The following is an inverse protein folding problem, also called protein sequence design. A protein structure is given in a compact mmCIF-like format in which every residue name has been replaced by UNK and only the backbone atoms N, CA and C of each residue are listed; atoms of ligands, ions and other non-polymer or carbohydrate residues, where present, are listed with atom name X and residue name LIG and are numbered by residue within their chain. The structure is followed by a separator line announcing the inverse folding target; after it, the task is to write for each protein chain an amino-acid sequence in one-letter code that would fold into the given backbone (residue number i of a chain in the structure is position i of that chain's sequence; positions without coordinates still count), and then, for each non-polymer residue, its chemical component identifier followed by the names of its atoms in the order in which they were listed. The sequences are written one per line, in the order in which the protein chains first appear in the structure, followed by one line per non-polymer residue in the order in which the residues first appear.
data_IF_883847124478
#
_entry.id   IF_883847124478
#
_cell.length_a   1.000
_cell.length_b   1.000
_cell.length_c   1.000
_cell.angle_alpha   90.00
_cell.angle_beta   90.00
_cell.angle_gamma   90.00
#
_symmetry.space_group_name_H-M   'P 1'
#
loop_
_entity.id
_entity.type
_entity.pdbx_description
1 polymer ?
#
# COMPACT_ATOMS: atom_id res chain seq x y z
N UNK A 1 -22.66 -16.96 -12.94
CA UNK A 1 -22.35 -17.99 -12.55
C UNK A 1 -21.54 -17.82 -11.08
N UNK A 2 -22.52 -17.89 -10.53
CA UNK A 2 -22.63 -17.67 -8.83
C UNK A 2 -22.15 -18.69 -8.05
N UNK A 3 -21.58 -19.50 -7.54
CA UNK A 3 -21.48 -20.40 -6.81
C UNK A 3 -22.34 -21.51 -6.32
N UNK A 4 -22.05 -22.68 -7.19
CA UNK A 4 -22.64 -23.90 -7.02
C UNK A 4 -22.13 -24.82 -6.27
N UNK A 5 -20.82 -24.34 -5.43
CA UNK A 5 -19.99 -25.10 -4.54
C UNK A 5 -19.35 -24.29 -3.63
N UNK A 6 -19.91 -24.04 -2.72
CA UNK A 6 -19.25 -23.72 -1.41
C UNK A 6 -19.84 -24.21 -0.31
N UNK A 7 -18.59 -25.69 -0.77
CA UNK A 7 -18.33 -26.43 -0.18
C UNK A 7 -17.74 -26.12 1.26
N UNK A 8 -18.83 -25.89 2.35
CA UNK A 8 -18.50 -25.01 3.80
C UNK A 8 -18.08 -26.91 4.17
N UNK A 9 -17.21 -26.82 4.65
CA UNK A 9 -16.71 -28.19 5.51
C UNK A 9 -17.07 -27.59 7.04
N UNK A 10 -18.38 -27.58 7.19
CA UNK A 10 -18.49 -27.39 8.52
C UNK A 10 -17.98 -28.63 9.25
N UNK A 11 -17.07 -28.75 10.43
CA UNK A 11 -16.13 -28.65 11.30
C UNK A 11 -15.88 -27.47 12.58
N UNK A 12 -16.95 -26.87 12.86
CA UNK A 12 -16.81 -26.80 14.34
C UNK A 12 -18.24 -26.06 14.96
N UNK A 13 -19.26 -27.07 15.62
CA UNK A 13 -20.34 -26.39 16.38
C UNK A 13 -20.02 -25.04 16.60
N UNK A 14 -20.21 -24.07 15.61
CA UNK A 14 -20.10 -22.68 16.36
C UNK A 14 -21.04 -22.21 17.46
N UNK A 15 -20.64 -22.14 18.68
CA UNK A 15 -21.59 -20.83 19.26
C UNK A 15 -22.55 -20.21 18.91
N UNK A 16 -23.79 -19.81 19.17
CA UNK A 16 -24.19 -18.75 19.12
C UNK A 16 -24.42 -17.81 19.89
N UNK A 17 -24.08 -16.68 20.03
CA UNK A 17 -23.97 -15.83 21.19
C UNK A 17 -24.48 -14.77 20.93
N UNK A 18 -25.68 -14.03 19.51
CA UNK A 18 -26.74 -13.86 19.34
C UNK A 18 -27.84 -13.60 19.19
N UNK A 19 -28.83 -13.36 19.77
CA UNK A 19 -30.45 -13.65 19.19
C UNK A 19 -31.35 -12.29 19.24
N UNK A 20 -32.68 -12.70 19.23
CA UNK A 20 -33.62 -11.16 18.70
C UNK A 20 -34.49 -11.74 20.10
N UNK A 21 -34.41 -10.73 21.27
CA UNK A 21 -35.57 -10.80 22.00
C UNK A 21 -37.06 -10.96 21.45
N UNK A 22 -37.39 -11.45 21.94
CA UNK A 22 -38.93 -12.08 21.33
C UNK A 22 -39.95 -10.61 21.38
N UNK A 23 -39.60 -9.86 22.87
CA UNK A 23 -40.25 -8.62 23.57
C UNK A 23 -39.97 -7.63 22.54
N UNK A 24 -39.16 -7.62 22.38
CA UNK A 24 -38.43 -5.67 21.72
C UNK A 24 -38.45 -5.47 20.32
N UNK A 25 -38.02 -6.75 19.91
CA UNK A 25 -37.38 -7.03 18.52
C UNK A 25 -35.76 -6.82 18.71
N UNK A 26 -34.92 -6.83 19.24
CA UNK A 26 -33.62 -6.26 19.35
C UNK A 26 -32.78 -7.40 19.80
N UNK A 27 -31.59 -7.40 19.00
CA UNK A 27 -30.47 -7.63 19.10
C UNK A 27 -29.90 -8.03 20.33
N UNK A 28 -30.15 -9.06 21.14
CA UNK A 28 -29.17 -9.43 22.36
C UNK A 28 -28.07 -9.93 22.63
N UNK A 29 -27.47 -10.11 23.25
CA UNK A 29 -26.29 -10.96 23.37
C UNK A 29 -26.15 -11.99 24.85
N UNK A 30 -25.91 -13.13 24.48
CA UNK A 30 -25.98 -14.19 25.22
C UNK A 30 -26.04 -13.93 26.96
N UNK A 31 -25.25 -12.89 27.14
CA UNK A 31 -24.50 -12.42 28.59
C UNK A 31 -25.25 -11.08 29.31
N UNK A 32 -25.93 -10.77 28.01
CA UNK A 32 -27.19 -9.54 27.91
C UNK A 32 -28.64 -10.29 28.63
N UNK A 33 -28.76 -11.41 28.26
CA UNK A 33 -30.12 -12.10 28.59
C UNK A 33 -30.06 -12.49 30.20
N UNK A 34 -31.13 -12.24 30.71
CA UNK A 34 -31.06 -12.31 32.56
C UNK A 34 -31.51 -13.98 32.83
N UNK A 35 -32.28 -14.37 32.11
CA UNK A 35 -33.24 -15.79 32.45
C UNK A 35 -32.30 -17.01 31.38
N UNK A 36 -32.24 -18.11 32.23
CA UNK A 36 -31.47 -19.58 31.56
C UNK A 36 -32.37 -20.37 30.67
N UNK A 37 -31.93 -21.47 29.79
CA UNK A 37 -32.87 -22.41 29.30
C UNK A 37 -33.94 -21.15 28.00
N UNK A 38 -35.35 -21.69 28.01
CA UNK A 38 -36.18 -21.40 27.31
C UNK A 38 -36.83 -20.21 27.59
N UNK A 39 -37.14 -19.57 29.05
CA UNK A 39 -37.53 -18.80 29.90
C UNK A 39 -36.43 -16.90 29.14
N UNK A 40 -35.45 -17.60 28.39
CA UNK A 40 -34.37 -15.90 27.91
C UNK A 40 -35.17 -15.63 26.35
N UNK A 41 -36.37 -16.10 26.52
CA UNK A 41 -37.29 -15.16 25.43
C UNK A 41 -36.63 -14.99 23.96
N UNK A 42 -35.77 -15.74 23.57
CA UNK A 42 -35.25 -15.24 22.68
C UNK A 42 -35.17 -16.24 21.09
N UNK A 43 -35.28 -15.54 20.14
CA UNK A 43 -35.37 -16.86 18.99
C UNK A 43 -34.14 -16.09 17.89
N UNK A 44 -33.84 -17.49 17.28
CA UNK A 44 -32.98 -17.29 15.86
C UNK A 44 -32.97 -15.87 14.96
N UNK A 45 -31.66 -15.38 14.72
CA UNK A 45 -32.15 -14.15 13.66
C UNK A 45 -32.07 -15.06 12.02
N UNK A 46 -31.74 -16.43 11.67
CA UNK A 46 -32.11 -16.64 10.94
C UNK A 46 -33.27 -17.32 10.61
N UNK A 47 -33.64 -18.19 11.17
CA UNK A 47 -34.77 -19.35 11.06
C UNK A 47 -36.16 -18.64 12.01
N UNK A 48 -35.56 -17.99 12.91
CA UNK A 48 -37.09 -17.17 14.47
C UNK A 48 -37.37 -18.39 14.92
N UNK A 49 -36.57 -19.25 14.96
CA UNK A 49 -36.33 -20.31 16.18
C UNK A 49 -36.27 -20.47 17.23
N UNK A 50 -36.76 -20.93 18.14
CA UNK A 50 -36.76 -20.41 19.98
C UNK A 50 -35.09 -20.76 20.39
N UNK A 51 -34.64 -20.00 20.84
CA UNK A 51 -33.36 -20.30 21.50
C UNK A 51 -33.61 -20.89 23.12
N UNK A 52 -32.45 -21.58 23.22
CA UNK A 52 -32.10 -21.78 24.81
C UNK A 52 -31.16 -21.45 24.73
N UNK A 53 -31.06 -20.38 26.23
CA UNK A 53 -29.63 -19.69 26.54
C UNK A 53 -28.93 -21.17 27.82
N UNK A 54 -27.72 -21.52 27.45
CA UNK A 54 -27.03 -21.95 27.80
C UNK A 54 -25.98 -20.98 28.65
N UNK A 55 -26.45 -21.19 30.28
CA UNK A 55 -25.58 -19.80 30.63
C UNK A 55 -24.53 -20.79 32.12
N UNK A 56 -24.12 -22.05 31.91
CA UNK A 56 -22.99 -22.75 32.83
C UNK A 56 -21.60 -22.34 33.12
N UNK A 57 -21.95 -22.81 34.29
CA UNK A 57 -20.28 -22.43 35.39
C UNK A 57 -19.15 -22.42 34.30
N UNK A 58 -19.61 -24.16 33.75
CA UNK A 58 -18.05 -24.72 33.11
C UNK A 58 -18.15 -24.64 31.78
N UNK A 59 -19.08 -24.13 31.13
CA UNK A 59 -18.83 -24.11 29.62
C UNK A 59 -19.70 -22.57 29.24
N UNK A 60 -18.82 -22.03 28.07
CA UNK A 60 -19.09 -20.88 27.28
C UNK A 60 -20.58 -20.44 27.32
N UNK A 61 -20.95 -19.65 27.44
CA UNK A 61 -22.69 -19.22 27.59
C UNK A 61 -22.82 -18.88 26.00
N UNK A 62 -23.64 -19.68 25.87
CA UNK A 62 -24.47 -19.46 24.56
C UNK A 62 -25.43 -20.06 24.25
N UNK A 63 -26.01 -19.52 22.93
CA UNK A 63 -27.53 -20.01 22.74
C UNK A 63 -27.41 -21.09 21.95
N UNK A 64 -28.64 -22.04 22.31
CA UNK A 64 -28.82 -23.34 20.96
C UNK A 64 -30.41 -23.15 20.43
N UNK A 65 -30.66 -23.72 19.58
CA UNK A 65 -31.60 -24.14 18.80
C UNK A 65 -32.70 -25.41 19.96
N UNK A 66 -33.76 -24.77 20.06
CA UNK A 66 -34.43 -26.00 20.45
C UNK A 66 -34.91 -27.38 19.44
N UNK A 67 -35.23 -26.90 18.77
CA UNK A 67 -35.16 -28.32 17.79
C UNK A 67 -33.66 -28.93 17.42
N UNK A 68 -32.76 -29.13 17.98
CA UNK A 68 -31.41 -29.31 17.35
C UNK A 68 -30.80 -29.08 16.22
N UNK A 69 -31.90 -28.24 15.38
CA UNK A 69 -31.47 -27.74 14.36
C UNK A 69 -30.45 -26.48 14.17
N UNK A 70 -29.11 -26.81 13.20
CA UNK A 70 -27.96 -26.07 12.79
C UNK A 70 -28.15 -24.87 12.02
N UNK A 71 -28.48 -23.56 12.38
CA UNK A 71 -28.70 -22.40 11.55
C UNK A 71 -27.12 -21.73 11.20
N UNK A 72 -26.45 -21.85 10.15
CA UNK A 72 -24.83 -21.82 9.58
C UNK A 72 -24.98 -20.47 9.93
N UNK A 73 -25.94 -19.52 9.05
CA UNK A 73 -25.40 -18.10 9.83
C UNK A 73 -26.02 -17.22 10.53
N UNK A 74 -26.75 -17.74 11.86
CA UNK A 74 -27.33 -17.33 12.86
C UNK A 74 -26.49 -16.04 13.36
N UNK A 75 -25.45 -15.95 13.90
CA UNK A 75 -24.53 -14.94 14.09
C UNK A 75 -24.17 -13.68 13.58
N UNK A 76 -24.05 -14.53 11.90
CA UNK A 76 -23.63 -13.62 11.19
C UNK A 76 -25.04 -12.58 10.74
N UNK A 77 -25.68 -12.69 10.40
CA UNK A 77 -27.26 -12.40 10.59
C UNK A 77 -27.17 -11.45 11.52
N UNK A 78 -27.30 -12.07 13.06
CA UNK A 78 -27.59 -11.12 14.18
C UNK A 78 -26.35 -10.12 14.42
N UNK A 79 -25.71 -10.49 13.83
CA UNK A 79 -24.86 -9.22 14.17
C UNK A 79 -24.82 -8.06 12.95
N UNK A 80 -25.19 -8.30 11.66
CA UNK A 80 -25.37 -6.88 10.79
C UNK A 80 -26.84 -6.56 10.75
N UNK A 81 -27.66 -7.37 11.97
CA UNK A 81 -29.18 -6.88 12.32
C UNK A 81 -28.86 -5.79 13.85
N UNK A 82 -27.82 -6.52 14.38
CA UNK A 82 -27.29 -5.56 15.09
C UNK A 82 -26.61 -4.28 14.59
N UNK A 83 -25.81 -4.23 13.87
CA UNK A 83 -24.80 -3.22 13.23
C UNK A 83 -25.97 -2.79 12.23
N UNK A 84 -27.05 -2.67 11.92
CA UNK A 84 -27.85 -2.00 10.88
C UNK A 84 -29.00 -1.48 12.08
N UNK A 85 -29.06 -1.59 13.43
CA UNK A 85 -29.49 -1.03 14.45
C UNK A 85 -28.81 -0.48 15.30
N UNK A 86 -27.69 -0.08 15.12
CA UNK A 86 -26.35 1.06 15.56
C UNK A 86 -26.38 1.85 14.21
N UNK A 87 -26.22 1.65 13.41
CA UNK A 87 -26.66 2.57 12.23
C UNK A 87 -27.71 3.74 12.63
N UNK A 88 -28.80 2.74 12.57
CA UNK A 88 -30.06 3.38 12.63
C UNK A 88 -30.12 4.62 13.78
N UNK A 89 -29.31 3.77 14.88
CA UNK A 89 -29.51 5.28 16.35
C UNK A 89 -28.54 5.92 16.13
N UNK A 90 -27.75 6.21 15.38
CA UNK A 90 -26.79 7.49 14.75
C UNK A 90 -26.80 8.49 14.23
N UNK A 91 -27.15 9.44 13.94
CA UNK A 91 -27.15 10.77 13.01
C UNK A 91 -26.15 10.59 11.85
N UNK A 92 -25.05 10.53 12.54
CA UNK A 92 -23.53 10.49 11.74
C UNK A 92 -22.77 9.07 12.31
N UNK A 93 -21.60 8.92 11.20
CA UNK A 93 -20.92 7.98 11.69
C UNK A 93 -19.61 8.78 10.70
N UNK A 94 -18.53 8.20 12.00
CA UNK A 94 -17.09 8.77 11.25
C UNK A 94 -16.68 7.82 9.77
N UNK A 95 -16.70 8.48 8.81
CA UNK A 95 -16.22 7.95 7.63
C UNK A 95 -14.50 8.08 7.29
N UNK A 96 -13.91 7.22 6.40
CA UNK A 96 -12.34 7.56 6.70
C UNK A 96 -12.29 8.25 5.25
N UNK A 97 -10.45 8.26 5.53
CA UNK A 97 -10.35 9.54 4.33
C UNK A 97 -10.59 8.55 2.96
N UNK A 98 -10.32 9.24 1.97
CA UNK A 98 -10.65 8.76 0.51
C UNK A 98 -9.23 9.06 -0.05
N UNK A 99 -8.42 8.04 -0.21
CA UNK A 99 -6.80 8.11 -0.62
C UNK A 99 -7.05 7.89 -2.09
N UNK A 100 -6.00 9.07 -3.12
CA UNK A 100 -6.01 8.75 -4.32
C UNK A 100 -4.45 8.64 -4.57
N UNK A 101 -4.41 7.43 -5.37
CA UNK A 101 -2.78 6.87 -5.37
C UNK A 101 -2.53 7.78 -7.01
N UNK A 102 -1.40 8.44 -6.81
CA UNK A 102 -0.57 8.71 -8.12
C UNK A 102 0.79 8.55 -8.16
N UNK A 103 1.03 7.44 -9.13
CA UNK A 103 2.04 7.05 -9.18
C UNK A 103 3.06 6.16 -7.85
N UNK A 104 3.81 6.41 -7.39
CA UNK A 104 3.94 6.17 -6.08
C UNK A 104 3.44 6.80 -4.83
N UNK A 105 2.74 7.85 -5.19
CA UNK A 105 2.08 8.42 -3.68
C UNK A 105 1.11 8.24 -3.75
N UNK A 106 0.31 8.46 -2.56
CA UNK A 106 -0.65 9.01 -2.40
C UNK A 106 -0.79 10.10 -1.19
N UNK A 107 -2.15 10.64 -2.05
CA UNK A 107 -2.54 12.17 -2.20
C UNK A 107 -4.42 11.42 -1.46
N UNK A 108 -4.56 12.85 -0.07
CA UNK A 108 -6.29 12.75 -0.14
C UNK A 108 -6.92 13.29 -0.63
N UNK A 109 -8.02 13.14 -1.02
CA UNK A 109 -8.87 13.45 -1.79
C UNK A 109 -9.91 14.46 -0.94
N UNK A 110 -10.18 13.62 0.06
CA UNK A 110 -11.35 14.03 1.26
C UNK A 110 -10.76 13.57 2.64
N UNK A 111 -10.50 14.23 3.53
CA UNK A 111 -10.10 13.74 4.68
C UNK A 111 -11.13 13.03 5.76
N UNK A 112 -10.93 12.45 6.88
CA UNK A 112 -12.24 12.08 7.70
C UNK A 112 -12.96 12.78 7.76
N UNK A 113 -14.44 11.95 7.97
CA UNK A 113 -15.26 13.46 7.93
C UNK A 113 -16.78 12.40 9.11
N UNK A 114 -17.81 13.26 9.31
CA UNK A 114 -18.49 12.82 10.01
C UNK A 114 -19.75 12.63 8.86
N UNK A 115 -20.21 11.14 8.31
CA UNK A 115 -20.91 10.87 6.93
C UNK A 115 -22.33 10.82 7.86
N UNK A 116 -23.10 11.90 7.17
CA UNK A 116 -24.35 11.59 7.88
C UNK A 116 -25.50 10.19 7.44
N UNK A 117 -25.67 9.60 8.01
CA UNK A 117 -26.33 8.78 8.31
C UNK A 117 -28.17 8.52 7.78
N UNK A 118 -28.78 7.85 6.66
CA UNK A 118 -30.10 8.14 6.20
C UNK A 118 -30.65 6.88 5.96
N UNK A 119 -31.26 6.37 5.60
CA UNK A 119 -32.22 4.99 6.01
C UNK A 119 -31.02 3.67 5.56
N UNK A 120 -30.97 2.79 6.11
CA UNK A 120 -30.38 1.74 6.82
C UNK A 120 -31.48 0.69 6.44
N UNK A 121 -30.69 -0.61 5.63
CA UNK A 121 -31.57 -1.46 5.71
C UNK A 121 -30.76 -2.73 5.42
N UNK A 122 -30.86 -3.91 5.46
CA UNK A 122 -30.08 -4.94 5.90
C UNK A 122 -30.78 -5.82 4.38
N UNK A 123 -29.54 -6.46 3.51
CA UNK A 123 -29.89 -7.12 2.43
C UNK A 123 -28.96 -8.54 2.47
N UNK A 124 -29.82 -9.66 2.23
CA UNK A 124 -29.49 -11.00 2.32
C UNK A 124 -30.04 -11.44 0.98
N UNK A 125 -29.13 -11.92 -0.05
CA UNK A 125 -29.82 -13.15 -0.69
C UNK A 125 -28.38 -14.05 -0.82
N UNK A 126 -28.88 -15.62 0.34
CA UNK A 126 -28.26 -16.50 0.50
C UNK A 126 -27.47 -17.19 -0.94
N UNK A 127 -28.65 -17.40 -2.05
CA UNK A 127 -28.16 -17.30 -3.24
C UNK A 127 -26.95 -17.01 -4.29
N UNK A 128 -26.91 -15.39 -3.76
CA UNK A 128 -26.20 -14.48 -4.91
C UNK A 128 -25.19 -14.13 -3.84
N UNK A 129 -25.56 -13.54 -2.86
CA UNK A 129 -24.70 -12.14 -2.13
C UNK A 129 -24.50 -13.14 -0.83
N UNK A 130 -23.53 -12.89 -0.25
CA UNK A 130 -22.99 -12.87 1.65
C UNK A 130 -23.83 -11.57 2.49
N UNK A 131 -24.34 -11.48 3.14
CA UNK A 131 -25.25 -10.52 4.20
C UNK A 131 -24.36 -9.49 3.97
N UNK A 132 -24.25 -8.00 3.64
CA UNK A 132 -24.61 -6.95 3.71
C UNK A 132 -25.36 -5.97 3.71
N UNK A 133 -25.35 -5.01 4.46
CA UNK A 133 -26.18 -3.86 4.60
C UNK A 133 -25.91 -2.41 3.34
N UNK A 134 -26.81 -2.33 3.71
CA UNK A 134 -26.74 -0.61 2.90
C UNK A 134 -27.19 0.69 3.27
N UNK A 135 -26.52 1.33 3.34
CA UNK A 135 -26.46 2.73 4.14
C UNK A 135 -26.34 3.96 3.47
N UNK A 136 -27.75 4.65 3.16
CA UNK A 136 -26.97 5.90 2.58
C UNK A 136 -26.21 6.67 4.14
N UNK A 137 -25.41 7.26 3.18
CA UNK A 137 -24.00 8.13 3.70
C UNK A 137 -24.14 10.00 2.68
N UNK A 138 -24.21 10.79 3.75
CA UNK A 138 -24.52 11.95 2.56
C UNK A 138 -25.27 11.41 1.54
N UNK A 139 -26.36 11.15 1.72
CA UNK A 139 -27.45 10.61 0.68
C UNK A 139 -26.70 9.81 -0.77
N UNK A 140 -25.60 9.22 -0.58
CA UNK A 140 -25.15 8.44 -1.39
C UNK A 140 -25.28 6.89 -1.00
N UNK A 141 -25.97 6.12 -1.90
CA UNK A 141 -25.58 4.98 -1.39
C UNK A 141 -24.76 4.03 -1.11
N UNK A 142 -24.61 3.46 0.14
CA UNK A 142 -23.18 3.00 0.57
C UNK A 142 -23.20 1.55 1.01
N UNK A 143 -22.38 0.51 0.15
CA UNK A 143 -22.40 -0.89 0.76
C UNK A 143 -21.62 -1.07 2.37
N UNK A 144 -21.98 -1.82 3.06
CA UNK A 144 -21.17 -1.71 3.77
C UNK A 144 -21.15 -3.59 4.47
N UNK A 145 -20.35 -4.06 3.80
CA UNK A 145 -19.36 -5.35 4.38
C UNK A 145 -18.95 -5.02 5.45
N UNK A 146 -19.07 -6.77 6.80
CA UNK A 146 -18.24 -6.63 7.90
C UNK A 146 -17.47 -7.79 7.75
N UNK A 147 -16.01 -7.24 7.60
CA UNK A 147 -15.02 -8.12 8.22
C UNK A 147 -14.82 -8.61 9.24
N UNK A 148 -15.93 -10.11 9.49
CA UNK A 148 -15.60 -10.74 10.32
C UNK A 148 -15.68 -12.10 10.36
N UNK A 149 -14.75 -13.20 10.72
CA UNK A 149 -14.54 -14.35 10.42
C UNK A 149 -14.38 -14.75 9.06
N UNK A 150 -14.67 -15.68 8.27
CA UNK A 150 -13.79 -16.21 6.85
C UNK A 150 -15.08 -15.83 5.98
N UNK A 151 -16.30 -14.75 6.28
CA UNK A 151 -17.19 -14.65 5.02
C UNK A 151 -17.19 -14.20 3.79
N UNK A 152 -15.58 -13.71 3.65
CA UNK A 152 -15.04 -12.48 2.19
C UNK A 152 -13.51 -13.38 2.34
N UNK A 153 -13.99 -14.03 1.33
CA UNK A 153 -12.74 -13.81 0.51
C UNK A 153 -11.85 -13.01 -0.36
N UNK A 154 -10.44 -12.81 -0.41
CA UNK A 154 -9.83 -11.92 -1.04
C UNK A 154 -10.43 -11.67 -2.87
N UNK A 155 -11.20 -12.85 -3.41
CA UNK A 155 -11.62 -12.75 -4.68
C UNK A 155 -13.23 -12.51 -4.12
N UNK A 156 -14.15 -12.85 -3.40
CA UNK A 156 -15.46 -11.42 -3.12
C UNK A 156 -15.04 -10.48 -2.69
N UNK A 157 -13.87 -9.72 -2.50
CA UNK A 157 -13.45 -8.44 -2.40
C UNK A 157 -13.09 -7.65 -3.76
N UNK A 158 -12.36 -8.66 -4.81
CA UNK A 158 -12.66 -8.15 -5.67
C UNK A 158 -13.32 -7.91 -6.95
N UNK A 159 -14.78 -8.98 -6.26
CA UNK A 159 -15.62 -9.07 -7.44
C UNK A 159 -16.71 -8.05 -6.81
N UNK A 160 -16.32 -7.44 -5.10
CA UNK A 160 -17.23 -6.29 -5.07
C UNK A 160 -16.90 -5.31 -5.21
N UNK A 161 -15.67 -4.92 -5.41
CA UNK A 161 -15.08 -3.88 -6.21
C UNK A 161 -15.26 -3.57 -7.20
N UNK A 162 -15.24 -4.65 -7.80
CA UNK A 162 -15.82 -4.39 -9.68
C UNK A 162 -16.87 -4.44 -9.72
N UNK A 163 -17.91 -5.03 -9.30
CA UNK A 163 -19.33 -4.90 -9.28
C UNK A 163 -19.59 -2.97 -8.59
N UNK A 164 -19.12 -2.61 -7.48
CA UNK A 164 -19.27 -1.55 -7.07
C UNK A 164 -18.20 -0.37 -7.89
N UNK A 165 -17.47 -0.46 -8.50
CA UNK A 165 -16.85 0.32 -10.02
C UNK A 165 -17.87 0.18 -11.48
N UNK A 166 -18.60 -0.67 -11.67
CA UNK A 166 -19.36 -0.61 -12.51
C UNK A 166 -20.51 0.00 -12.20
N UNK A 167 -21.33 -0.35 -11.31
CA UNK A 167 -22.63 0.36 -10.88
C UNK A 167 -22.12 2.25 -10.43
N UNK A 168 -21.20 2.38 -10.14
CA UNK A 168 -20.80 3.95 -9.48
C UNK A 168 -21.09 3.82 -8.27
N UNK A 169 -21.07 2.53 -7.30
CA UNK A 169 -21.59 2.75 -5.75
C UNK A 169 -20.52 2.76 -4.89
N UNK A 170 -20.57 3.38 -3.49
CA UNK A 170 -19.31 3.45 -2.27
C UNK A 170 -19.98 1.68 -2.02
N UNK A 171 -18.59 1.59 -1.49
CA UNK A 171 -18.26 -0.18 -0.58
C UNK A 171 -17.76 0.21 0.11
N UNK A 172 -18.20 0.29 1.62
CA UNK A 172 -16.91 0.38 3.02
C UNK A 172 -17.07 -1.12 3.28
N UNK A 173 -15.65 -1.15 4.15
CA UNK A 173 -15.55 -2.41 4.82
C UNK A 173 -15.52 -2.07 6.32
N UNK A 174 -15.91 -2.42 7.47
CA UNK A 174 -15.51 -2.29 8.90
C UNK A 174 -15.44 -4.04 9.41
N UNK A 175 -13.54 -3.71 9.92
CA UNK A 175 -13.66 -4.98 10.22
C UNK A 175 -13.77 -5.13 11.97
N UNK A 176 -13.91 -5.96 12.34
CA UNK A 176 -13.68 -6.24 13.77
C UNK A 176 -12.77 -7.35 14.41
N UNK A 177 -11.78 -7.17 13.94
CA UNK A 177 -10.26 -8.87 14.39
C UNK A 177 -10.68 -9.11 15.44
N UNK A 178 -10.91 -8.46 16.75
CA UNK A 178 -10.99 -8.91 18.04
C UNK A 178 -12.93 -10.16 18.22
N UNK A 179 -13.33 -9.59 17.67
CA UNK A 179 -14.60 -10.69 17.83
C UNK A 179 -14.18 -12.23 16.75
N UNK A 180 -13.75 -12.66 16.28
CA UNK A 180 -13.20 -13.92 16.14
C UNK A 180 -12.53 -14.25 17.30
N UNK A 181 -11.49 -13.62 18.32
CA UNK A 181 -10.53 -14.08 19.11
C UNK A 181 -11.31 -14.13 20.51
N UNK A 182 -12.46 -13.34 20.62
CA UNK A 182 -13.15 -12.95 21.83
C UNK A 182 -14.59 -13.80 22.15
N UNK A 183 -14.32 -14.65 22.76
CA UNK A 183 -15.37 -15.94 23.60
C UNK A 183 -16.93 -15.04 23.86
N UNK A 184 -17.03 -14.02 23.77
CA UNK A 184 -18.23 -12.74 23.68
C UNK A 184 -17.46 -11.84 22.81
N UNK A 185 -18.84 -11.16 22.05
CA UNK A 185 -18.68 -9.90 21.54
C UNK A 185 -19.36 -8.56 22.41
N UNK A 186 -18.20 -7.91 22.55
CA UNK A 186 -19.26 -6.91 23.01
C UNK A 186 -20.06 -5.94 22.25
N UNK A 187 -21.14 -5.54 22.91
CA UNK A 187 -21.59 -4.51 22.09
C UNK A 187 -21.41 -3.28 21.37
N UNK A 188 -20.93 -3.08 22.99
CA UNK A 188 -19.91 -1.46 22.63
C UNK A 188 -18.69 -1.18 21.76
N UNK A 189 -18.24 -2.29 22.15
CA UNK A 189 -16.65 -2.61 21.18
C UNK A 189 -17.33 -2.09 19.26
N UNK A 190 -18.34 -2.85 19.39
CA UNK A 190 -19.09 -2.88 17.98
C UNK A 190 -19.88 -1.79 17.70
N UNK A 191 -20.23 -1.35 18.76
CA UNK A 191 -21.06 0.19 18.73
C UNK A 191 -19.56 1.14 18.34
N UNK A 192 -18.67 1.44 19.01
CA UNK A 192 -17.19 2.09 18.70
C UNK A 192 -17.10 1.94 17.52
N UNK A 193 -16.88 0.87 16.68
CA UNK A 193 -16.31 0.37 15.54
C UNK A 193 -17.51 0.43 15.03
N UNK A 194 -18.66 0.68 14.78
CA UNK A 194 -19.36 1.41 13.78
C UNK A 194 -19.17 3.03 13.87
N UNK A 195 -19.26 3.84 14.95
CA UNK A 195 -19.04 5.07 15.24
C UNK A 195 -18.25 5.94 14.72
N UNK A 196 -16.70 5.65 15.40
CA UNK A 196 -16.14 6.42 16.10
C UNK A 196 -14.44 5.63 15.58
N UNK A 197 -14.53 4.06 15.18
CA UNK A 197 -13.16 3.61 14.57
C UNK A 197 -12.93 3.77 13.68
N UNK A 198 -12.14 4.61 13.13
CA UNK A 198 -11.69 4.84 11.62
C UNK A 198 -10.40 3.94 11.32
N UNK A 199 -10.01 3.48 12.34
CA UNK A 199 -8.96 2.04 11.58
C UNK A 199 -9.11 0.83 11.27
N UNK A 200 -10.58 0.37 11.62
CA UNK A 200 -11.45 -0.79 11.34
C UNK A 200 -11.78 -0.38 10.25
N UNK A 201 -11.82 0.65 9.85
CA UNK A 201 -13.31 1.19 7.90
C UNK A 201 -11.87 1.62 7.05
N UNK A 202 -12.53 0.42 5.62
CA UNK A 202 -11.54 0.76 4.30
C UNK A 202 -12.59 0.88 3.19
N UNK A 203 -12.11 1.89 2.28
CA UNK A 203 -12.58 1.82 1.30
C UNK A 203 -12.37 0.51 0.51
N UNK A 204 -13.61 -0.40 -0.14
CA UNK A 204 -13.60 -1.14 -1.29
C UNK A 204 -12.72 -0.70 -2.62
N UNK A 205 -14.46 0.28 -2.68
CA UNK A 205 -14.64 1.29 -3.33
C UNK A 205 -15.46 2.53 -2.97
N UNK A 206 -14.69 3.64 -3.85
CA UNK A 206 -15.26 4.97 -3.44
C UNK A 206 -15.84 5.73 -4.60
N UNK A 207 -16.82 6.48 -4.96
CA UNK A 207 -16.96 6.90 -6.34
C UNK A 207 -15.99 8.39 -6.68
N UNK A 208 -15.57 8.74 -5.27
CA UNK A 208 -14.80 9.97 -5.45
C UNK A 208 -13.67 9.62 -5.75
N UNK A 209 -12.53 8.22 -5.53
CA UNK A 209 -11.23 8.24 -5.66
C UNK A 209 -11.44 7.49 -7.18
N UNK A 210 -12.38 7.09 -7.71
CA UNK A 210 -12.83 6.52 -9.07
C UNK A 210 -12.88 7.47 -9.85
N UNK A 211 -13.18 8.55 -9.28
CA UNK A 211 -13.21 10.17 -10.58
C UNK A 211 -12.11 10.74 -10.53
N UNK A 212 -11.36 11.07 -9.13
CA UNK A 212 -10.28 11.08 -9.54
C UNK A 212 -8.77 10.38 -10.43
N UNK A 213 -8.96 9.18 -9.95
CA UNK A 213 -8.34 8.31 -10.82
C UNK A 213 -8.88 8.49 -12.14
N UNK A 214 -10.07 8.11 -13.02
CA UNK A 214 -10.71 8.95 -14.02
C UNK A 214 -10.12 9.91 -14.92
N UNK A 215 -9.86 10.82 -13.94
CA UNK A 215 -9.31 12.27 -14.57
C UNK A 215 -7.93 12.28 -14.21
N UNK A 216 -7.04 11.93 -13.86
CA UNK A 216 -5.60 11.69 -13.47
C UNK A 216 -5.71 10.56 -14.58
N UNK A 217 -5.95 9.32 -15.01
CA UNK A 217 -5.90 8.82 -16.23
C UNK A 217 -6.34 9.55 -17.65
N UNK A 218 -7.22 10.21 -17.99
CA UNK A 218 -6.73 11.18 -19.06
C UNK A 218 -6.02 12.34 -19.46
N UNK A 219 -5.28 12.89 -17.97
CA UNK A 219 -4.18 13.61 -18.13
C UNK A 219 -2.77 13.32 -18.29
N UNK A 220 -2.94 12.01 -17.87
CA UNK A 220 -1.89 11.42 -18.14
C UNK A 220 -1.51 10.76 -19.67
N UNK A 221 -0.45 11.35 -19.93
CA UNK A 221 0.29 11.15 -21.64
C UNK A 221 1.61 10.34 -21.72
N UNK A 222 1.46 9.20 -22.54
CA UNK A 222 2.76 9.04 -22.78
C UNK A 222 3.91 9.31 -23.66
N UNK A 223 4.95 9.75 -23.01
CA UNK A 223 5.92 10.57 -23.22
C UNK A 223 6.38 10.24 -24.85
N UNK A 224 6.97 10.63 -25.77
CA UNK A 224 7.52 10.26 -27.17
C UNK A 224 8.79 9.91 -26.27
N UNK A 225 8.95 8.51 -26.90
CA UNK A 225 10.29 8.40 -27.25
C UNK A 225 11.69 8.38 -28.40
N UNK A 226 11.71 9.15 -28.66
CA UNK A 226 12.62 10.11 -29.54
C UNK A 226 13.81 9.74 -29.38
N UNK A 227 14.62 9.14 -28.17
CA UNK A 227 15.68 9.04 -28.05
C UNK A 227 16.36 8.24 -28.67
N UNK A 228 17.83 8.22 -29.19
CA UNK A 228 18.77 7.36 -30.01
C UNK A 228 18.73 6.14 -29.11
N UNK A 229 17.94 4.93 -30.04
CA UNK A 229 18.30 3.70 -29.15
C UNK A 229 19.74 3.57 -28.51
N UNK A 230 20.72 3.77 -29.16
CA UNK A 230 21.96 3.47 -28.04
C UNK A 230 21.53 3.97 -26.61
N UNK A 231 20.90 4.93 -26.69
CA UNK A 231 20.82 5.30 -24.99
C UNK A 231 19.94 4.72 -24.10
N UNK A 232 19.04 3.33 -24.63
CA UNK A 232 18.34 2.74 -24.01
C UNK A 232 16.85 3.27 -23.87
N UNK A 233 16.28 2.45 -23.19
CA UNK A 233 15.01 3.19 -23.07
C UNK A 233 14.97 4.55 -22.68
N UNK A 234 14.41 5.22 -22.61
CA UNK A 234 14.18 7.05 -22.63
C UNK A 234 13.35 7.35 -23.21
N UNK A 235 12.79 8.40 -22.45
CA UNK A 235 11.66 9.28 -22.76
C UNK A 235 11.90 10.33 -22.58
N UNK A 236 11.24 11.45 -23.70
CA UNK A 236 11.38 13.15 -23.26
C UNK A 236 10.69 13.37 -22.25
N UNK A 237 11.59 14.32 -21.43
CA UNK A 237 11.19 15.07 -19.70
C UNK A 237 10.48 15.77 -20.06
N UNK A 238 9.27 16.24 -19.84
CA UNK A 238 8.69 17.55 -19.69
C UNK A 238 9.40 18.61 -18.64
N UNK A 239 10.02 17.95 -17.99
CA UNK A 239 10.40 18.96 -16.75
C UNK A 239 12.46 19.17 -16.98
N UNK A 240 13.01 18.16 -17.42
CA UNK A 240 14.33 18.57 -18.05
C UNK A 240 15.16 17.69 -17.57
N UNK A 241 15.17 16.54 -16.98
CA UNK A 241 15.51 15.44 -15.69
C UNK A 241 16.73 15.59 -16.05
N UNK A 242 17.62 15.07 -16.93
CA UNK A 242 18.24 15.00 -17.69
C UNK A 242 18.60 15.34 -19.52
N UNK A 243 19.91 15.83 -19.12
CA UNK A 243 20.40 16.33 -20.81
C UNK A 243 21.59 16.00 -21.20
N UNK A 244 21.15 15.66 -22.37
CA UNK A 244 22.23 15.33 -23.38
C UNK A 244 22.45 15.41 -24.80
N UNK A 245 23.49 15.97 -25.15
CA UNK A 245 23.16 16.60 -26.28
C UNK A 245 22.41 17.15 -27.16
N UNK A 246 22.07 18.40 -26.01
CA UNK A 246 20.70 19.20 -26.14
C UNK A 246 19.46 18.83 -26.25
N UNK A 247 19.08 17.34 -25.98
CA UNK A 247 18.21 16.55 -25.83
C UNK A 247 17.76 16.50 -24.23
N UNK A 248 16.54 16.91 -23.86
CA UNK A 248 15.98 16.69 -22.38
C UNK A 248 15.19 14.96 -22.03
N UNK A 249 15.62 14.32 -21.12
CA UNK A 249 15.36 13.19 -21.60
C UNK A 249 15.15 12.50 -19.70
N UNK A 250 14.38 11.44 -19.63
CA UNK A 250 14.65 10.73 -18.21
C UNK A 250 14.53 9.07 -18.70
N UNK A 251 14.99 8.51 -17.61
CA UNK A 251 15.68 6.51 -17.52
C UNK A 251 14.01 5.98 -16.89
N UNK A 252 13.51 4.86 -16.89
CA UNK A 252 12.51 4.97 -16.57
C UNK A 252 12.70 4.56 -14.92
N UNK A 253 13.98 4.69 -14.48
CA UNK A 253 14.49 5.00 -13.13
C UNK A 253 14.13 6.12 -12.43
N UNK A 254 14.40 6.94 -13.30
CA UNK A 254 14.21 8.40 -12.73
C UNK A 254 12.27 8.42 -12.70
N UNK A 255 11.43 8.10 -13.72
CA UNK A 255 10.21 8.04 -13.65
C UNK A 255 9.70 7.34 -12.62
N UNK A 256 10.23 6.21 -12.39
CA UNK A 256 9.91 5.66 -10.98
C UNK A 256 9.82 6.25 -9.71
N UNK A 257 10.78 7.62 -9.32
CA UNK A 257 11.12 8.28 -8.35
C UNK A 257 10.28 9.49 -8.73
N UNK A 258 9.94 10.02 -10.05
CA UNK A 258 9.46 11.25 -10.41
C UNK A 258 8.08 11.67 -9.76
N UNK A 259 7.75 12.98 -9.56
CA UNK A 259 6.03 13.01 -8.45
C UNK A 259 5.64 13.17 -9.62
N UNK A 260 5.91 13.14 -10.92
CA UNK A 260 4.63 13.38 -12.36
C UNK A 260 4.51 11.72 -12.73
N UNK A 261 4.97 10.81 -12.20
CA UNK A 261 5.09 9.42 -12.81
C UNK A 261 3.04 9.18 -12.14
N UNK A 262 2.58 8.93 -13.55
CA UNK A 262 1.46 8.54 -13.28
C UNK A 262 1.33 6.78 -13.50
N UNK A 263 2.13 5.75 -14.35
CA UNK A 263 2.50 4.31 -14.53
C UNK A 263 3.36 4.27 -14.79
N UNK A 264 3.99 2.97 -14.85
CA UNK A 264 5.16 2.59 -15.85
C UNK A 264 4.91 1.66 -16.35
N UNK A 265 3.83 0.54 -16.41
CA UNK A 265 3.60 -0.51 -16.91
C UNK A 265 1.76 -0.18 -17.31
N UNK A 266 1.78 -0.92 -18.57
CA UNK A 266 2.73 -1.63 -19.46
C UNK A 266 3.21 -0.16 -20.42
N UNK A 267 3.30 1.19 -20.36
CA UNK A 267 4.08 2.08 -20.90
C UNK A 267 3.87 3.11 -19.97
N UNK A 268 5.44 3.88 -19.80
CA UNK A 268 5.21 5.07 -19.07
C UNK A 268 4.13 6.07 -19.49
N UNK A 269 3.30 6.31 -17.81
CA UNK A 269 2.32 7.68 -18.62
C UNK A 269 2.85 8.82 -17.64
N UNK A 270 3.08 9.76 -17.81
CA UNK A 270 3.46 11.40 -17.35
C UNK A 270 1.93 12.33 -17.39
N UNK A 271 2.32 12.74 -16.09
CA UNK A 271 1.22 13.85 -15.63
C UNK A 271 2.20 15.22 -15.88
N UNK A 272 3.14 15.25 -16.01
CA UNK A 272 3.78 16.92 -15.98
C UNK A 272 3.38 17.58 -17.76
N UNK A 273 3.40 16.33 -18.27
CA UNK A 273 2.74 16.78 -20.06
C UNK A 273 1.10 17.74 -19.56
N UNK A 274 1.08 17.59 -18.62
CA UNK A 274 -0.33 18.71 -18.75
C UNK A 274 -0.22 19.38 -17.28
N UNK A 275 0.91 19.51 -16.57
CA UNK A 275 1.46 20.39 -15.09
C UNK A 275 0.27 19.64 -14.42
N UNK A 276 0.14 18.60 -13.80
CA UNK A 276 -0.16 18.00 -12.63
C UNK A 276 0.87 17.00 -11.90
N UNK A 277 0.90 18.15 -10.60
CA UNK A 277 1.72 17.18 -9.74
C UNK A 277 0.86 16.96 -8.37
N UNK A 278 -0.10 17.74 -8.45
CA UNK A 278 -1.32 17.15 -7.12
C UNK A 278 -2.43 17.76 -7.31
N UNK A 279 -3.45 16.53 -7.05
CA UNK A 279 -4.86 16.55 -7.15
C UNK A 279 -5.38 17.92 -7.28
N UNK A 280 -5.20 18.88 -6.51
CA UNK A 280 -5.57 20.47 -6.54
C UNK A 280 -5.51 20.64 -7.90
N UNK A 281 -4.45 20.30 -8.58
CA UNK A 281 -3.81 20.84 -9.89
C UNK A 281 -4.85 21.04 -10.83
N UNK A 282 -5.26 19.67 -11.40
CA UNK A 282 -6.73 19.38 -11.79
C UNK A 282 -7.76 20.74 -11.84
N UNK A 283 -7.54 20.61 -11.34
CA UNK A 283 -8.58 21.77 -10.78
C UNK A 283 -8.52 23.53 -11.51
N UNK A 284 -7.34 23.69 -11.69
CA UNK A 284 -6.69 25.22 -11.95
C UNK A 284 -6.43 24.96 -14.03
N UNK A 285 -6.30 26.26 -14.30
CA UNK A 285 -6.50 26.32 -15.70
C UNK A 285 -4.50 25.75 -16.31
N UNK A 286 -4.97 25.44 -17.90
CA UNK A 286 -3.66 24.48 -18.37
C UNK A 286 -2.55 25.87 -17.77
N UNK A 287 -2.66 26.72 -18.58
CA UNK A 287 -2.09 27.79 -17.75
C UNK A 287 -1.13 28.55 -16.84
N UNK A 288 -2.06 28.24 -16.03
CA UNK A 288 -1.33 27.94 -14.20
C UNK A 288 -0.69 26.68 -14.15
N UNK A 289 -0.88 25.63 -14.37
CA UNK A 289 -0.32 24.17 -14.14
C UNK A 289 1.09 24.19 -14.63
N UNK A 290 0.89 24.61 -15.72
CA UNK A 290 2.23 24.92 -16.76
C UNK A 290 3.20 25.97 -16.30
N UNK A 291 3.38 26.80 -15.51
CA UNK A 291 3.95 27.42 -14.87
C UNK A 291 5.08 27.31 -13.73
N UNK A 292 4.26 25.74 -13.17
CA UNK A 292 4.99 25.15 -12.23
C UNK A 292 6.25 24.43 -12.96
N UNK A 293 5.55 23.78 -14.30
CA UNK A 293 7.14 22.79 -15.09
C UNK A 293 7.50 24.13 -15.54
N UNK A 294 7.60 24.98 -16.32
CA UNK A 294 8.87 25.74 -16.30
C UNK A 294 9.48 26.35 -15.15
N UNK A 295 8.70 26.45 -14.41
CA UNK A 295 9.79 26.87 -13.25
C UNK A 295 10.56 25.82 -12.86
N UNK A 296 10.54 24.54 -12.78
CA UNK A 296 11.41 23.08 -12.55
C UNK A 296 12.19 22.89 -13.79
N UNK A 297 11.74 23.27 -14.86
CA UNK A 297 12.65 23.14 -16.16
C UNK A 297 14.12 24.24 -15.85
N UNK A 298 13.58 25.98 -15.36
CA UNK A 298 14.69 26.26 -15.83
C UNK A 298 15.39 26.04 -14.18
N UNK A 299 15.16 25.27 -13.23
CA UNK A 299 15.58 25.30 -12.06
C UNK A 299 16.70 23.86 -12.72
N UNK A 300 16.10 23.09 -13.40
CA UNK A 300 16.97 21.72 -13.57
C UNK A 300 17.95 22.16 -15.23
N UNK A 301 17.46 23.17 -15.50
CA UNK A 301 18.58 24.00 -16.98
C UNK A 301 19.55 24.86 -15.85
N UNK A 302 19.40 25.19 -14.92
CA UNK A 302 20.39 25.96 -14.32
C UNK A 302 21.55 25.31 -13.50
N UNK A 303 21.07 23.87 -13.13
CA UNK A 303 21.67 22.72 -12.51
C UNK A 303 22.05 21.88 -13.46
N UNK A 304 22.24 21.77 -14.83
CA UNK A 304 22.93 21.21 -15.74
C UNK A 304 23.78 21.71 -16.17
N UNK A 305 23.64 23.57 -16.24
CA UNK A 305 25.03 24.22 -16.46
C UNK A 305 25.89 24.23 -15.63
N UNK A 306 25.57 23.94 -14.15
CA UNK A 306 26.51 23.99 -13.29
C UNK A 306 27.16 22.89 -13.13
N UNK A 307 26.75 21.78 -13.39
CA UNK A 307 27.44 20.37 -13.60
C UNK A 307 28.35 20.40 -14.81
N UNK A 308 27.81 20.72 -15.85
CA UNK A 308 28.79 20.89 -17.05
C UNK A 308 30.27 21.68 -16.62
N UNK A 309 29.88 23.27 -16.18
CA UNK A 309 30.91 23.66 -15.51
C UNK A 309 31.88 22.81 -14.88
N UNK A 310 31.39 22.61 -13.36
CA UNK A 310 32.24 21.65 -12.66
C UNK A 310 33.23 20.32 -13.44
N UNK A 311 32.42 20.20 -14.62
CA UNK A 311 33.06 18.91 -15.19
C UNK A 311 34.11 19.40 -16.03
N UNK A 312 33.89 20.70 -16.77
CA UNK A 312 34.71 21.26 -17.41
C UNK A 312 36.17 22.02 -16.53
N UNK A 313 35.85 22.58 -15.01
CA UNK A 313 36.68 22.94 -14.48
C UNK A 313 37.45 21.54 -13.83
N UNK A 314 36.87 20.69 -13.82
CA UNK A 314 37.90 19.08 -13.20
C UNK A 314 38.36 18.98 -13.91
N UNK A 315 38.35 18.90 -15.45
CA UNK A 315 39.00 18.31 -16.85
C UNK A 315 40.07 19.48 -16.96
N UNK A 316 40.10 20.61 -16.76
CA UNK A 316 41.19 21.73 -17.02
C UNK A 316 42.08 21.57 -16.09
N UNK A 317 41.97 21.43 -14.87
CA UNK A 317 42.71 20.91 -13.58
C UNK A 317 43.46 19.62 -14.00
N UNK A 318 42.92 18.52 -14.05
CA UNK A 318 43.34 17.81 -14.64
C UNK A 318 44.43 17.66 -16.05
N UNK A 319 44.18 18.34 -16.82
CA UNK A 319 44.89 18.54 -17.85
C UNK A 319 45.95 19.89 -17.27
N UNK A 320 45.94 20.66 -16.34
CA UNK A 320 46.76 21.43 -15.91
C UNK A 320 47.73 21.04 -15.08
N UNK A 321 47.77 19.51 -14.49
CA UNK A 321 48.35 18.77 -13.56
C UNK A 321 49.18 18.01 -14.50
N UNK A 322 48.12 17.48 -15.83
CA UNK A 322 49.54 16.55 -16.43
C UNK A 322 50.47 18.07 -17.04
N UNK A 323 50.37 18.76 -17.51
CA UNK A 323 51.27 19.97 -18.19
C UNK A 323 52.68 19.78 -16.96
N UNK A 324 52.09 20.29 -15.80
CA UNK A 324 52.74 20.38 -14.40
C UNK A 324 53.48 19.28 -14.20
N UNK A 325 53.20 17.65 -14.26
CA UNK A 325 53.60 16.59 -14.16
C UNK A 325 54.84 15.99 -15.37
N UNK A 326 54.61 16.67 -16.88
CA UNK A 326 55.61 17.00 -17.57
C UNK A 326 56.78 17.36 -17.63
N UNK A 327 57.08 18.94 -16.76
CA UNK A 327 57.67 19.33 -16.24
C UNK A 327 58.86 18.89 -14.94
N UNK A 328 58.32 17.66 -14.05
CA UNK A 328 58.84 17.25 -13.08
C UNK A 328 59.00 15.90 -12.95
N UNK A 329 60.43 15.07 -13.43
CA UNK A 329 60.80 14.09 -12.58
C UNK A 329 61.09 12.85 -13.74
N UNK A 330 61.97 12.56 -14.25
CA UNK A 330 62.30 11.04 -15.24
C UNK A 330 62.11 10.29 -14.05
N UNK A 331 62.66 9.58 -12.59
CA UNK A 331 62.01 9.12 -11.65
C UNK A 331 60.50 8.42 -11.89
N UNK A 332 59.50 8.75 -12.46
CA UNK A 332 57.89 8.35 -12.16
C UNK A 332 58.08 7.18 -13.32
N UNK A 333 59.24 6.97 -14.61
CA UNK A 333 58.99 5.69 -15.19
C UNK A 333 59.05 4.15 -15.17
N UNK A 334 59.23 4.26 -13.60
CA UNK A 334 59.60 3.14 -13.25
C UNK A 334 58.24 2.53 -12.89
N UNK A 335 57.29 2.81 -12.24
CA UNK A 335 56.07 2.31 -11.74
C UNK A 335 54.98 1.51 -13.13
N UNK A 336 55.31 2.06 -14.27
CA UNK A 336 54.18 1.63 -15.47
C UNK A 336 55.20 0.35 -16.08
N UNK A 337 56.08 -0.39 -14.80
CA UNK A 337 57.22 -1.41 -15.45
C UNK A 337 56.45 -2.70 -14.64
N UNK A 338 56.13 -2.52 -13.52
CA UNK A 338 55.70 -3.05 -12.35
C UNK A 338 54.27 -4.29 -13.14
N UNK A 339 54.66 -5.74 -12.86
CA UNK A 339 53.70 -6.62 -13.25
C UNK A 339 52.23 -6.26 -12.25
N UNK A 340 50.91 -6.95 -12.83
CA UNK A 340 49.53 -7.05 -12.24
C UNK A 340 50.08 -7.93 -10.97
N UNK A 341 50.62 -9.11 -10.33
CA UNK A 341 51.06 -9.27 -9.55
C UNK A 341 52.01 -8.35 -8.36
N UNK A 342 53.05 -7.92 -9.15
CA UNK A 342 53.85 -6.92 -7.94
C UNK A 342 53.08 -5.70 -7.42
N UNK A 343 51.99 -5.03 -8.01
CA UNK A 343 51.03 -4.08 -7.83
C UNK A 343 50.39 -4.75 -6.68
N UNK A 344 49.74 -5.80 -6.64
CA UNK A 344 48.43 -6.24 -5.82
C UNK A 344 49.44 -6.59 -5.02
N UNK A 345 50.82 -7.01 -4.82
CA UNK A 345 51.66 -6.97 -3.73
C UNK A 345 51.92 -5.78 -2.80
N UNK A 346 52.06 -4.95 -3.52
CA UNK A 346 52.59 -3.52 -2.79
C UNK A 346 51.29 -3.25 -2.27
N UNK A 347 50.09 -2.81 -2.89
CA UNK A 347 49.10 -2.55 -2.89
C UNK A 347 48.34 -3.54 -1.55
N UNK A 348 48.42 -4.76 -1.46
CA UNK A 348 48.28 -5.13 0.12
C UNK A 348 49.08 -4.93 1.10
N UNK A 349 50.43 -4.64 1.04
CA UNK A 349 51.33 -4.03 2.24
C UNK A 349 51.22 -2.86 2.19
N UNK A 350 50.49 -2.10 1.37
CA UNK A 350 49.85 -0.71 1.52
C UNK A 350 49.03 -0.60 2.44
N UNK A 351 48.22 -1.89 2.69
CA UNK A 351 46.31 -1.76 3.03
C UNK A 351 46.44 -2.27 4.59
N UNK A 352 47.35 -2.94 4.46
CA UNK A 352 47.62 -3.86 5.84
C UNK A 352 48.59 -2.85 6.91
N UNK A 353 48.71 -1.68 6.42
CA UNK A 353 49.69 -0.83 7.25
C UNK A 353 48.04 0.49 7.52
N UNK A 354 47.09 0.26 7.24
CA UNK A 354 45.87 1.19 7.23
C UNK A 354 44.83 0.54 7.79
N UNK A 355 44.60 -0.57 6.96
CA UNK A 355 43.40 -1.59 7.64
C UNK A 355 43.75 -1.90 9.16
N UNK A 356 43.67 -1.42 10.38
CA UNK A 356 43.54 -2.23 11.22
C UNK A 356 42.02 -3.31 12.06
N UNK A 357 40.97 -3.11 11.33
CA UNK A 357 39.64 -3.54 11.88
C UNK A 357 38.85 -3.67 10.58
N UNK A 358 38.52 -4.99 10.43
CA UNK A 358 37.29 -5.26 9.43
C UNK A 358 36.45 -4.48 9.13
N UNK A 359 36.05 -3.47 7.60
CA UNK A 359 34.96 -2.82 7.78
C UNK A 359 34.34 -2.78 6.06
N UNK A 360 33.24 -2.49 6.28
CA UNK A 360 32.84 -2.69 5.65
C UNK A 360 32.66 -1.82 4.10
N UNK A 361 33.16 -0.64 4.64
CA UNK A 361 34.05 0.54 3.75
C UNK A 361 35.12 0.28 3.17
N UNK A 362 35.19 0.21 1.89
CA UNK A 362 36.24 -0.42 0.86
C UNK A 362 37.46 1.03 1.21
N UNK A 363 38.93 0.30 1.09
CA UNK A 363 39.98 1.00 1.60
C UNK A 363 40.75 0.78 -0.07
N UNK A 364 41.03 2.07 -0.81
CA UNK A 364 42.06 1.83 -2.35
C UNK A 364 42.94 2.01 -2.05
N UNK A 365 44.18 1.49 -2.67
CA UNK A 365 45.77 1.17 -2.66
C UNK A 365 46.22 2.56 -3.45
N UNK A 366 47.68 2.91 -3.59
CA UNK A 366 48.12 3.51 -4.37
C UNK A 366 47.66 3.79 -6.14
N UNK A 367 47.08 2.25 -6.61
CA UNK A 367 47.00 1.59 -7.84
C UNK A 367 45.23 2.09 -8.06
N UNK A 368 44.54 2.27 -7.61
CA UNK A 368 43.23 2.71 -6.98
C UNK A 368 42.09 1.27 -7.35
N UNK A 369 43.07 0.04 -6.96
CA UNK A 369 42.38 -1.15 -6.82
C UNK A 369 41.61 -0.82 -5.26
N UNK A 370 40.72 -1.55 -5.14
CA UNK A 370 39.37 -1.89 -4.03
C UNK A 370 39.87 -3.22 -3.11
N UNK A 371 40.67 -2.83 -2.19
CA UNK A 371 40.57 -4.22 -1.20
C UNK A 371 39.51 -3.83 -0.15
N UNK A 372 38.99 -5.33 0.49
CA UNK A 372 38.40 -5.74 1.13
C UNK A 372 39.01 -6.58 2.73
N UNK A 373 39.03 -6.25 3.78
CA UNK A 373 39.01 -7.43 5.13
C UNK A 373 37.65 -8.10 5.09
N UNK A 374 38.06 -9.60 4.84
CA UNK A 374 36.70 -10.50 5.60
C UNK A 374 36.54 -10.56 7.01
N UNK A 375 35.47 -10.12 7.27
CA UNK A 375 35.05 -10.17 8.69
C UNK A 375 35.14 -11.44 9.25
N UNK A 376 34.94 -12.48 8.93
CA UNK A 376 35.14 -13.74 9.64
C UNK A 376 36.37 -14.58 9.36
N UNK A 377 37.56 -14.18 8.70
CA UNK A 377 39.35 -14.96 8.69
C UNK A 377 40.30 -13.21 8.65
N UNK A 378 39.91 -12.17 9.16
CA UNK A 378 40.49 -10.97 8.62
C UNK A 378 41.25 -11.15 7.52
N UNK A 379 41.29 -11.64 6.22
CA UNK A 379 42.13 -11.52 5.55
C UNK A 379 41.77 -10.24 4.59
N UNK A 380 42.80 -10.27 3.90
CA UNK A 380 42.87 -8.90 3.23
C UNK A 380 42.74 -9.34 1.55
N UNK A 381 41.86 -8.67 1.07
CA UNK A 381 41.89 -9.46 -0.80
C UNK A 381 40.96 -8.06 -1.36
N UNK A 382 41.52 -7.91 -2.52
CA UNK A 382 40.93 -6.62 -4.07
C UNK A 382 39.51 -7.58 -4.16
N UNK A 383 38.51 -6.80 -4.33
CA UNK A 383 37.36 -6.94 -4.36
C UNK A 383 37.16 -8.06 -5.33
N UNK A 384 37.44 -7.79 -6.44
CA UNK A 384 37.13 -8.35 -7.94
C UNK A 384 37.85 -10.35 -7.12
N UNK A 385 38.41 -10.16 -6.96
CA UNK A 385 38.64 -12.03 -6.13
C UNK A 385 37.76 -12.32 -4.76
N UNK A 386 37.51 -11.70 -4.10
CA UNK A 386 36.25 -11.53 -3.05
C UNK A 386 35.00 -12.37 -3.80
N UNK A 387 34.59 -11.31 -5.36
CA UNK A 387 33.41 -11.96 -5.79
C UNK A 387 33.21 -13.30 -6.45
N UNK A 388 34.43 -13.92 -6.40
CA UNK A 388 34.89 -15.67 -7.41
C UNK A 388 34.54 -16.15 -6.37
N UNK A 389 34.23 -15.56 -5.28
CA UNK A 389 33.75 -17.20 -3.98
C UNK A 389 32.53 -17.35 -3.80
N UNK A 390 31.74 -17.36 -4.78
CA UNK A 390 30.03 -17.65 -4.38
C UNK A 390 29.41 -17.95 -2.99
N UNK A 391 29.87 -17.71 -2.29
CA UNK A 391 29.46 -18.09 -0.55
C UNK A 391 29.59 -16.63 -0.01
N UNK A 392 28.27 -16.18 0.27
CA UNK A 392 27.43 -14.96 1.30
C UNK A 392 28.95 -14.74 2.31
N UNK A 393 29.80 -13.71 2.46
CA UNK A 393 30.43 -13.54 3.23
C UNK A 393 29.08 -12.40 3.36
N UNK A 394 28.31 -12.33 4.40
CA UNK A 394 27.10 -11.94 4.63
C UNK A 394 27.82 -11.72 6.00
N UNK A 395 27.81 -10.37 6.89
CA UNK A 395 28.03 -9.72 8.10
C UNK A 395 27.17 -10.89 9.19
#
# INVERSE_FOLDING_TARGET
MYRSEINIKHSNRSHLYWGIDKATGEVVGIDDVRSRGLNCNCKCAACNGDFIARKGEKNKHHFAHQSNYECVYANEIAIYLFVKMVFASYQTIEAPEVPVKIGNRTEIAKNNWDARVGEVYYQCDPEQYPPLLVAELDSTPTRIILLFGKYYTEDDIVLLKQEACEKGWDCLSISFPRITEQKSINPDLMRLGVQGNIQGKTWIHNAREARWQYRLQENAVTPPQTMPASWGTAYECPIHKREREGRYYARPEDCSRCAFNYTLVPKCKCLAMNGIQHLRDIKLPIEQRMESIQKMQKENDERHLLIAQMQNDREQSLCRNQRNNKQYNPTMFQESALSVEERKYLGKQEILKRMERPSDDPVFDQFHVRWLMCTRCHEIKPSDEMASYGGRHSA
#
